data_IF_177146963480
#
_entry.id   IF_177146963480
#
_cell.length_a   1.000
_cell.length_b   1.000
_cell.length_c   1.000
_cell.angle_alpha   90.00
_cell.angle_beta   90.00
_cell.angle_gamma   90.00
#
_symmetry.space_group_name_H-M   'P 1'
#
loop_
_entity.id
_entity.type
_entity.pdbx_description
1 polymer ?
#
# COMPACT_ATOMS: atom_id res chain seq x y z
N UNK A 1 39.78 -73.67 -10.71
CA UNK A 1 39.65 -72.33 -11.80
C UNK A 1 37.98 -71.74 -11.32
N UNK A 2 37.70 -71.24 -10.67
CA UNK A 2 36.40 -70.89 -11.10
C UNK A 2 36.38 -69.06 -11.08
N UNK A 3 36.55 -68.66 -12.15
CA UNK A 3 36.41 -67.58 -12.31
C UNK A 3 34.97 -65.55 -12.14
N UNK A 4 35.47 -65.12 -11.13
CA UNK A 4 34.80 -64.37 -10.55
C UNK A 4 34.01 -63.39 -12.09
N UNK A 5 32.43 -62.99 -11.47
CA UNK A 5 32.06 -62.20 -12.54
C UNK A 5 31.81 -60.85 -12.24
N UNK A 6 31.81 -59.71 -13.27
CA UNK A 6 32.26 -58.38 -12.83
C UNK A 6 31.27 -57.61 -12.26
N UNK A 7 31.39 -57.07 -11.56
CA UNK A 7 30.40 -55.84 -10.90
C UNK A 7 29.69 -54.76 -11.99
N UNK A 8 28.24 -54.90 -12.00
CA UNK A 8 27.71 -54.07 -12.47
C UNK A 8 27.79 -52.50 -11.83
N UNK A 9 28.19 -51.54 -12.14
CA UNK A 9 28.47 -50.00 -11.55
C UNK A 9 26.85 -49.73 -12.20
N UNK A 10 25.92 -49.58 -10.80
CA UNK A 10 24.75 -48.43 -10.76
C UNK A 10 25.40 -47.26 -11.02
N UNK A 11 25.57 -46.45 -12.28
CA UNK A 11 25.37 -45.19 -12.95
C UNK A 11 23.66 -44.99 -13.38
N UNK A 12 23.58 -43.77 -12.55
CA UNK A 12 22.21 -42.91 -12.20
C UNK A 12 21.59 -42.98 -11.30
N UNK A 13 21.84 -41.70 -10.12
CA UNK A 13 22.24 -41.09 -9.41
C UNK A 13 20.48 -40.19 -9.91
N UNK A 14 19.65 -39.98 -10.55
CA UNK A 14 18.26 -38.94 -11.00
C UNK A 14 17.98 -38.29 -9.73
N UNK A 15 19.62 -36.82 -9.78
CA UNK A 15 18.92 -36.06 -9.22
C UNK A 15 17.40 -35.73 -9.85
N UNK A 16 15.90 -35.73 -9.10
CA UNK A 16 14.99 -34.84 -9.35
C UNK A 16 15.60 -33.43 -8.19
N UNK A 17 15.58 -32.26 -9.08
CA UNK A 17 15.80 -31.12 -8.83
C UNK A 17 14.77 -31.08 -8.30
N UNK A 18 14.45 -31.08 -6.98
CA UNK A 18 13.69 -30.74 -5.75
C UNK A 18 13.92 -29.06 -5.67
N UNK A 19 13.32 -28.39 -6.25
CA UNK A 19 13.04 -26.98 -6.26
C UNK A 19 13.72 -26.62 -5.04
N UNK A 20 14.30 -25.89 -4.76
CA UNK A 20 14.55 -25.20 -3.26
C UNK A 20 13.49 -24.40 -2.79
N UNK A 21 12.80 -24.83 -1.49
CA UNK A 21 11.74 -23.88 -1.11
C UNK A 21 12.25 -22.51 -1.63
N UNK A 22 11.61 -21.08 -2.06
CA UNK A 22 11.58 -20.50 -2.22
C UNK A 22 12.67 -19.71 -0.99
N UNK A 23 12.98 -18.98 -0.98
CA UNK A 23 13.98 -18.50 0.55
C UNK A 23 12.63 -17.17 0.67
N UNK A 24 12.01 -17.61 2.13
CA UNK A 24 10.90 -16.73 2.53
C UNK A 24 11.60 -15.14 2.44
N UNK A 25 10.93 -14.52 2.29
CA UNK A 25 11.18 -12.75 2.34
C UNK A 25 12.07 -12.52 3.49
N UNK A 26 12.86 -11.84 2.77
CA UNK A 26 14.21 -11.07 3.98
C UNK A 26 13.61 -10.35 4.56
N UNK A 27 14.44 -10.35 6.26
CA UNK A 27 14.79 -9.57 7.00
C UNK A 27 14.53 -8.07 6.42
N UNK A 28 12.94 -7.36 6.59
CA UNK A 28 12.42 -5.58 6.13
C UNK A 28 12.35 -6.13 4.43
N UNK A 29 11.71 -7.33 4.11
CA UNK A 29 10.61 -7.41 3.04
C UNK A 29 9.39 -7.63 3.42
N UNK A 30 8.90 -6.98 2.30
CA UNK A 30 7.15 -7.46 2.69
C UNK A 30 6.86 -8.23 1.80
N UNK A 31 6.29 -9.41 2.67
CA UNK A 31 5.79 -10.63 1.80
C UNK A 31 4.65 -10.15 1.33
N UNK A 32 3.88 -10.23 0.00
CA UNK A 32 2.73 -10.59 -0.41
C UNK A 32 2.56 -11.40 -1.20
N UNK A 33 0.98 -11.50 -1.59
CA UNK A 33 0.06 -12.47 -2.55
C UNK A 33 0.74 -14.13 -2.14
N UNK A 34 0.03 -14.82 -0.82
CA UNK A 34 0.69 -15.80 -0.13
C UNK A 34 1.62 -16.07 0.16
N UNK A 35 2.99 -14.90 -0.22
CA UNK A 35 4.30 -14.68 0.38
C UNK A 35 5.35 -15.40 -1.02
N UNK A 36 4.53 -15.10 -1.96
CA UNK A 36 5.09 -15.37 -3.17
C UNK A 36 5.83 -14.32 -3.47
N UNK A 37 5.34 -12.99 -3.12
CA UNK A 37 6.36 -11.63 -3.67
C UNK A 37 6.97 -10.98 -2.63
N UNK A 38 8.33 -10.98 -3.20
CA UNK A 38 8.83 -9.73 -1.88
C UNK A 38 8.79 -8.68 -2.50
N UNK A 39 8.37 -7.49 -1.78
CA UNK A 39 8.78 -6.04 -2.25
C UNK A 39 9.84 -5.36 -0.94
N UNK A 40 10.75 -4.93 -1.88
CA UNK A 40 12.05 -3.89 -0.76
C UNK A 40 12.00 -2.68 -1.45
N UNK A 41 11.47 -1.99 -0.19
CA UNK A 41 11.93 -0.65 -0.80
C UNK A 41 12.84 0.44 0.07
N UNK A 42 13.64 0.69 -0.58
CA UNK A 42 15.14 1.78 -0.46
C UNK A 42 14.41 3.32 -0.47
N UNK A 43 15.02 4.30 -0.17
CA UNK A 43 15.22 5.67 0.11
C UNK A 43 15.81 6.31 0.11
N UNK A 44 16.25 7.88 -0.23
CA UNK A 44 17.53 8.85 0.52
C UNK A 44 16.36 10.22 0.24
N UNK A 45 17.19 11.08 0.98
CA UNK A 45 16.74 12.09 1.11
C UNK A 45 17.46 13.26 0.52
N UNK A 46 17.04 14.35 1.15
CA UNK A 46 18.08 15.91 0.64
C UNK A 46 19.61 16.31 1.13
N UNK A 47 19.51 15.35 1.95
CA UNK A 47 20.73 15.06 2.78
C UNK A 47 22.01 14.16 2.33
N UNK A 48 21.17 13.60 1.36
CA UNK A 48 21.92 11.90 0.80
C UNK A 48 21.80 10.91 1.82
N UNK A 49 21.66 10.80 3.42
CA UNK A 49 21.11 9.98 3.98
C UNK A 49 20.05 9.00 3.60
N UNK A 50 20.20 7.71 3.63
CA UNK A 50 19.18 6.76 2.74
C UNK A 50 19.59 5.46 3.47
N UNK A 51 18.31 4.81 3.77
CA UNK A 51 18.40 3.15 3.88
C UNK A 51 17.29 1.96 3.48
N UNK A 52 16.90 1.36 3.63
CA UNK A 52 15.78 0.52 3.51
C UNK A 52 14.81 0.79 4.32
N UNK A 53 13.63 1.09 3.94
CA UNK A 53 12.35 0.87 4.76
C UNK A 53 11.96 0.11 5.15
N UNK A 54 11.68 0.54 6.39
CA UNK A 54 10.54 -0.48 7.59
C UNK A 54 9.31 -1.01 6.67
N UNK A 55 8.57 -1.77 7.19
CA UNK A 55 7.15 -2.47 6.32
C UNK A 55 6.43 -3.10 6.99
N UNK A 56 5.76 -3.09 6.59
CA UNK A 56 4.32 -3.69 7.89
C UNK A 56 3.19 -4.36 6.66
N UNK A 57 2.93 -5.17 6.78
CA UNK A 57 1.77 -5.91 6.20
C UNK A 57 0.29 -5.82 6.82
N UNK A 58 -0.69 -5.49 5.87
CA UNK A 58 -1.55 -4.86 6.35
C UNK A 58 -3.13 -5.73 5.99
N UNK A 59 -2.61 -6.44 4.96
CA UNK A 59 -3.24 -7.43 4.19
C UNK A 59 -2.38 -9.00 3.42
N UNK A 60 -3.09 -10.11 3.04
CA UNK A 60 -1.96 -10.84 2.19
C UNK A 60 -1.25 -10.24 1.27
N UNK A 61 -2.14 -9.43 0.57
CA UNK A 61 -1.86 -8.69 -0.96
C UNK A 61 -1.52 -7.68 -0.60
N UNK A 62 -1.77 -6.33 0.58
CA UNK A 62 -0.97 -4.99 0.54
C UNK A 62 -0.53 -4.92 1.73
N UNK A 63 0.16 -3.58 1.81
CA UNK A 63 1.32 -3.33 3.00
C UNK A 63 1.86 -2.10 2.75
N UNK A 64 2.47 -1.43 3.88
CA UNK A 64 2.83 -0.25 4.00
C UNK A 64 4.27 -0.03 3.93
N UNK A 65 4.77 0.90 4.04
CA UNK A 65 6.54 1.30 4.38
C UNK A 65 6.58 2.88 4.87
N UNK A 66 7.35 2.84 5.97
CA UNK A 66 7.79 4.13 6.85
C UNK A 66 8.63 4.43 6.50
N UNK A 67 9.61 5.75 6.37
CA UNK A 67 10.88 5.95 6.01
C UNK A 67 11.38 6.51 7.33
N UNK A 68 12.54 6.98 8.00
CA UNK A 68 13.13 7.22 9.39
C UNK A 68 12.66 6.60 10.75
N UNK A 69 11.53 6.80 10.44
CA UNK A 69 10.57 6.03 12.02
C UNK A 69 9.38 4.97 11.52
N UNK A 70 9.18 4.57 12.46
CA UNK A 70 7.43 3.61 12.44
C UNK A 70 6.52 4.52 12.47
N UNK A 71 6.26 5.58 12.70
CA UNK A 71 5.16 6.95 12.81
C UNK A 71 5.21 7.17 11.70
N UNK A 72 6.43 7.31 11.08
CA UNK A 72 6.38 8.08 9.33
C UNK A 72 5.77 7.20 8.30
N UNK A 73 4.42 6.65 8.04
CA UNK A 73 3.88 6.14 6.86
C UNK A 73 4.24 7.28 5.67
N UNK A 74 4.99 6.96 4.54
CA UNK A 74 5.18 7.30 3.42
C UNK A 74 4.87 6.47 2.19
N UNK A 75 4.66 5.15 1.63
CA UNK A 75 4.11 4.11 1.21
C UNK A 75 3.21 3.66 1.17
N UNK A 76 2.74 2.63 0.22
CA UNK A 76 1.46 1.86 0.32
C UNK A 76 1.89 1.07 -1.13
N UNK A 77 1.89 -0.60 -0.81
CA UNK A 77 2.01 -1.10 -1.97
C UNK A 77 1.00 -2.40 -2.25
N UNK A 78 0.58 -3.12 -3.19
CA UNK A 78 -0.37 -3.96 -3.05
C UNK A 78 -0.07 -5.23 -4.24
N UNK A 79 -0.10 -5.86 -4.80
CA UNK A 79 0.00 -7.14 -5.54
C UNK A 79 -0.94 -7.61 -5.80
N UNK A 80 -1.47 -8.11 -7.01
CA UNK A 80 -3.00 -8.30 -6.77
C UNK A 80 -2.72 -9.41 -8.07
N UNK A 81 -3.72 -10.52 -7.37
CA UNK A 81 -3.82 -11.54 -8.41
C UNK A 81 -4.40 -11.65 -9.72
N UNK A 82 -4.54 -10.98 -10.78
CA UNK A 82 -5.15 -11.29 -11.78
C UNK A 82 -5.56 -12.63 -12.64
N UNK A 83 -4.46 -13.73 -12.53
CA UNK A 83 -4.61 -14.73 -13.29
C UNK A 83 -5.89 -15.33 -14.15
N UNK A 84 -6.76 -15.31 -13.41
CA UNK A 84 -8.53 -15.37 -13.43
C UNK A 84 -8.76 -14.71 -14.37
N UNK A 85 -8.66 -13.43 -14.19
CA UNK A 85 -8.92 -12.57 -15.17
C UNK A 85 -8.63 -12.30 -16.94
N UNK A 86 -9.75 -11.22 -17.58
CA UNK A 86 -9.43 -11.44 -18.65
C UNK A 86 -7.65 -10.53 -19.47
N UNK A 87 -7.16 -10.15 -18.18
CA UNK A 87 -5.52 -9.80 -18.38
C UNK A 87 -4.95 -10.39 -17.33
N UNK A 88 -4.93 -11.59 -17.31
CA UNK A 88 -3.51 -12.34 -16.50
C UNK A 88 -2.34 -12.29 -15.93
N UNK A 89 -2.20 -12.34 -14.51
CA UNK A 89 -1.00 -12.32 -14.41
C UNK A 89 -0.82 -11.66 -13.01
N UNK A 90 -0.04 -11.25 -12.38
CA UNK A 90 0.11 -10.62 -11.10
C UNK A 90 0.35 -9.07 -11.56
N UNK A 91 -0.30 -7.93 -10.42
CA UNK A 91 -0.56 -6.59 -11.10
C UNK A 91 0.04 -6.06 -10.07
N UNK A 92 1.10 -4.89 -10.28
CA UNK A 92 1.93 -4.06 -9.16
C UNK A 92 1.18 -3.09 -8.86
N UNK A 93 0.64 -2.43 -7.80
CA UNK A 93 0.57 -0.98 -7.69
C UNK A 93 1.57 -0.51 -6.15
N UNK A 94 1.82 0.68 -6.76
CA UNK A 94 1.97 1.40 -5.45
C UNK A 94 1.89 3.26 -5.09
N UNK A 95 1.93 3.89 -4.15
CA UNK A 95 1.37 5.27 -4.05
C UNK A 95 2.11 5.48 -2.92
N UNK A 96 2.72 6.99 -3.12
CA UNK A 96 3.73 7.39 -2.16
C UNK A 96 3.22 8.92 -1.07
N UNK A 97 4.11 9.08 -0.48
CA UNK A 97 3.31 10.95 0.52
C UNK A 97 4.56 11.11 0.33
N UNK A 98 5.75 11.30 -0.23
CA UNK A 98 7.03 11.45 -0.32
C UNK A 98 7.68 12.22 -1.69
N UNK A 99 8.69 13.51 -1.59
CA UNK A 99 9.07 13.42 -2.56
C UNK A 99 10.73 12.78 -2.99
N UNK A 100 11.25 11.98 -1.65
CA UNK A 100 12.22 11.19 -1.50
C UNK A 100 12.59 10.78 -2.71
N UNK A 101 13.99 10.30 -3.26
CA UNK A 101 13.95 9.19 -4.01
C UNK A 101 13.85 7.81 -3.53
N UNK A 102 13.21 7.39 -4.24
CA UNK A 102 12.58 6.14 -3.56
C UNK A 102 12.82 5.11 -5.04
N UNK A 103 13.57 3.89 -4.57
CA UNK A 103 13.55 2.51 -5.60
C UNK A 103 13.34 1.90 -5.07
N UNK A 104 12.08 0.76 -5.52
CA UNK A 104 10.93 -0.14 -5.26
C UNK A 104 11.71 -1.36 -5.80
N UNK A 105 11.81 -2.65 -5.33
CA UNK A 105 12.28 -3.87 -5.98
C UNK A 105 11.20 -4.97 -5.92
N UNK A 106 10.64 -5.16 -6.19
CA UNK A 106 9.47 -6.28 -6.52
C UNK A 106 10.07 -7.84 -7.23
N UNK A 107 10.15 -8.72 -6.70
CA UNK A 107 10.80 -10.20 -6.76
C UNK A 107 9.78 -11.24 -6.67
N UNK A 108 9.38 -12.03 -7.62
CA UNK A 108 8.63 -13.37 -7.79
C UNK A 108 9.54 -13.82 -7.10
N UNK A 109 9.32 -14.73 -6.04
CA UNK A 109 9.98 -15.60 -5.40
C UNK A 109 9.99 -17.24 -6.07
N UNK A 110 8.60 -17.44 -6.44
CA UNK A 110 8.64 -18.50 -7.63
C UNK A 110 9.39 -18.42 -8.92
N UNK A 111 9.33 -17.27 -9.40
CA UNK A 111 10.12 -17.37 -10.83
C UNK A 111 11.51 -16.54 -11.28
N UNK A 112 11.90 -16.22 -10.11
CA UNK A 112 13.13 -15.29 -9.79
C UNK A 112 12.92 -14.09 -10.39
N UNK A 113 11.95 -13.95 -11.07
CA UNK A 113 11.71 -12.17 -11.82
C UNK A 113 11.57 -11.17 -11.05
N UNK A 114 12.37 -10.38 -11.38
CA UNK A 114 12.86 -8.84 -10.54
C UNK A 114 11.93 -7.64 -11.76
N UNK A 115 11.39 -6.46 -10.86
CA UNK A 115 10.61 -5.68 -11.53
C UNK A 115 11.55 -4.39 -10.44
N UNK A 116 11.86 -3.61 -10.96
CA UNK A 116 12.30 -1.96 -10.58
C UNK A 116 11.39 -1.14 -11.17
N UNK A 117 11.25 -0.30 -9.65
CA UNK A 117 10.41 1.15 -9.84
C UNK A 117 11.56 2.32 -9.47
N UNK A 118 11.47 3.36 -10.08
CA UNK A 118 12.31 4.19 -9.36
C UNK A 118 11.25 5.75 -9.34
N UNK A 119 11.35 6.16 -8.31
CA UNK A 119 10.97 8.01 -7.97
C UNK A 119 12.24 8.38 -7.69
N UNK A 120 12.63 9.61 -8.89
CA UNK A 120 13.95 10.46 -8.56
C UNK A 120 13.86 11.28 -7.54
N UNK A 121 14.44 11.47 -6.97
CA UNK A 121 15.00 12.92 -5.94
C UNK A 121 14.41 14.26 -6.28
N UNK A 122 13.08 14.64 -5.22
CA UNK A 122 12.71 16.08 -5.50
C UNK A 122 11.24 16.19 -6.27
N UNK A 123 11.19 14.57 -6.83
CA UNK A 123 9.74 14.46 -7.73
C UNK A 123 8.52 14.04 -7.06
N UNK A 124 7.46 14.46 -6.33
CA UNK A 124 6.37 13.98 -5.75
C UNK A 124 6.37 12.17 -6.40
N UNK A 125 6.09 11.51 -5.41
CA UNK A 125 6.30 9.79 -5.77
C UNK A 125 4.90 9.76 -6.74
N UNK A 126 4.88 9.46 -8.21
CA UNK A 126 4.08 9.02 -9.13
C UNK A 126 3.54 7.72 -9.16
N UNK A 127 2.30 7.73 -8.64
CA UNK A 127 1.44 6.43 -8.84
C UNK A 127 2.23 5.29 -9.65
N UNK A 128 2.20 4.15 -9.18
CA UNK A 128 2.61 2.92 -10.00
C UNK A 128 1.03 1.86 -10.19
N UNK A 129 0.76 1.76 -11.27
CA UNK A 129 -0.47 1.01 -11.75
C UNK A 129 0.01 0.21 -12.85
N UNK A 130 0.97 -0.85 -12.44
CA UNK A 130 0.99 -1.88 -13.27
C UNK A 130 0.41 -3.21 -13.34
N UNK A 131 -0.34 -3.06 -14.42
CA UNK A 131 -1.52 -3.79 -14.72
C UNK A 131 -0.68 -5.33 -15.54
N UNK A 132 0.91 -5.25 -15.69
CA UNK A 132 1.22 -6.48 -16.21
C UNK A 132 3.04 -6.40 -16.21
N UNK A 133 2.73 -6.27 -14.40
CA UNK A 133 3.97 -6.54 -13.57
C UNK A 133 4.56 -7.92 -13.73
N UNK A 134 3.78 -9.38 -13.46
CA UNK A 134 4.15 -10.34 -13.78
C UNK A 134 3.55 -11.19 -14.49
N UNK A 135 4.19 -12.01 -15.54
CA UNK A 135 3.11 -12.30 -16.53
C UNK A 135 2.69 -14.32 -15.90
N UNK A 136 3.57 -14.61 -15.40
CA UNK A 136 3.36 -16.05 -15.32
C UNK A 136 3.02 -16.44 -14.21
N UNK A 137 1.52 -17.02 -14.49
CA UNK A 137 0.65 -17.71 -13.35
C UNK A 137 1.14 -19.19 -13.36
N UNK A 138 1.24 -19.86 -12.00
CA UNK A 138 0.33 -20.82 -11.74
C UNK A 138 -0.81 -21.67 -11.75
N UNK A 139 -1.15 -23.02 -11.57
CA UNK A 139 -2.30 -22.98 -11.62
C UNK A 139 -2.64 -22.70 -9.66
N UNK A 140 -3.56 -22.28 -9.41
CA UNK A 140 -3.81 -21.83 -8.26
C UNK A 140 -4.72 -22.92 -6.85
N UNK A 141 -3.94 -23.40 -6.23
CA UNK A 141 -4.72 -23.68 -5.25
C UNK A 141 -6.12 -22.77 -5.01
N UNK A 142 -7.27 -23.56 -4.66
CA UNK A 142 -8.65 -22.36 -4.33
C UNK A 142 -8.22 -21.32 -3.59
N UNK A 143 -9.06 -20.64 -3.29
CA UNK A 143 -8.80 -19.17 -2.46
C UNK A 143 -10.06 -20.15 -1.13
N UNK A 144 -9.64 -19.52 -0.10
CA UNK A 144 -10.24 -20.02 0.94
C UNK A 144 -10.86 -18.79 1.38
N UNK A 145 -12.20 -18.99 1.31
CA UNK A 145 -13.59 -18.01 1.70
C UNK A 145 -13.21 -17.78 3.01
N UNK A 146 -13.07 -16.54 3.16
CA UNK A 146 -12.93 -15.84 5.03
C UNK A 146 -14.29 -15.69 5.25
N UNK A 147 -14.94 -15.68 6.37
CA UNK A 147 -16.16 -15.59 6.29
C UNK A 147 -16.72 -14.43 7.37
N UNK A 148 -16.89 -13.07 6.87
CA UNK A 148 -17.07 -11.87 7.38
C UNK A 148 -18.36 -11.35 8.26
N UNK A 149 -18.41 -11.02 9.59
CA UNK A 149 -19.57 -10.95 10.26
C UNK A 149 -19.75 -8.91 9.54
N UNK A 150 -21.23 -8.47 9.56
CA UNK A 150 -22.09 -8.00 8.82
C UNK A 150 -22.28 -6.85 9.99
N UNK A 151 -21.79 -5.10 9.37
CA UNK A 151 -21.86 -4.41 10.56
C UNK A 151 -23.71 -3.64 10.90
N UNK A 152 -24.17 -3.57 11.16
CA UNK A 152 -25.18 -2.82 12.03
C UNK A 152 -25.07 -1.38 11.86
N UNK A 153 -26.62 -0.72 11.65
CA UNK A 153 -26.43 0.72 10.91
C UNK A 153 -26.52 1.82 11.83
N UNK A 154 -26.32 2.59 12.54
CA UNK A 154 -26.61 3.62 13.51
C UNK A 154 -26.75 5.00 12.89
N UNK A 155 -27.53 5.77 13.35
CA UNK A 155 -28.28 7.19 12.94
C UNK A 155 -27.13 7.97 13.78
N UNK A 156 -27.44 9.43 13.06
CA UNK A 156 -26.52 10.55 13.28
C UNK A 156 -26.19 11.54 14.38
N UNK A 157 -24.86 11.54 15.58
CA UNK A 157 -25.06 12.27 16.41
C UNK A 157 -24.31 14.15 15.87
N UNK A 158 -24.44 15.24 16.50
CA UNK A 158 -24.61 16.70 16.02
C UNK A 158 -23.17 16.64 16.79
N UNK A 159 -21.85 17.31 16.12
CA UNK A 159 -20.81 17.81 16.46
C UNK A 159 -20.31 17.95 17.84
N UNK A 160 -19.45 16.49 18.06
CA UNK A 160 -18.54 16.24 19.55
C UNK A 160 -17.16 15.91 18.60
N UNK A 161 -15.98 15.54 19.55
CA UNK A 161 -14.43 15.48 18.94
C UNK A 161 -14.85 14.00 17.94
N UNK A 162 -13.84 14.37 17.12
CA UNK A 162 -14.17 13.04 15.93
C UNK A 162 -14.34 11.72 16.46
N UNK A 163 -14.80 10.92 15.85
CA UNK A 163 -15.32 9.59 15.70
C UNK A 163 -14.96 8.38 14.94
N UNK A 164 -14.05 7.48 15.46
CA UNK A 164 -13.43 6.94 14.10
C UNK A 164 -15.00 5.81 14.02
N UNK A 165 -15.97 6.27 13.68
CA UNK A 165 -16.75 5.48 13.08
C UNK A 165 -16.83 4.21 12.12
N UNK A 166 -15.60 3.86 11.61
CA UNK A 166 -15.00 2.81 9.92
C UNK A 166 -15.20 3.88 9.15
N UNK A 167 -15.32 5.20 9.21
CA UNK A 167 -15.94 5.27 7.70
C UNK A 167 -14.57 7.22 7.91
N UNK A 168 -14.78 7.70 9.05
CA UNK A 168 -14.05 8.58 9.25
C UNK A 168 -12.14 8.26 9.91
N UNK A 169 -11.42 8.70 9.85
CA UNK A 169 -10.04 8.77 10.07
C UNK A 169 -10.03 10.02 11.48
N UNK A 170 -9.60 9.46 12.72
CA UNK A 170 -9.14 10.51 13.59
C UNK A 170 -7.72 11.17 14.18
N UNK A 171 -7.15 12.16 13.09
CA UNK A 171 -5.61 12.14 13.01
C UNK A 171 -5.27 13.25 14.04
N UNK A 172 -3.69 13.04 14.05
CA UNK A 172 -3.40 14.19 15.12
C UNK A 172 -4.23 14.54 16.05
N UNK A 173 -4.26 13.51 17.45
CA UNK A 173 -5.03 13.46 18.79
C UNK A 173 -6.28 13.48 18.53
N UNK A 174 -6.84 13.35 17.45
CA UNK A 174 -8.42 13.35 17.12
C UNK A 174 -8.97 14.82 16.82
N UNK A 175 -7.90 15.27 16.21
CA UNK A 175 -8.28 17.06 15.62
C UNK A 175 -8.60 17.29 14.31
N UNK A 176 -8.50 15.89 13.45
CA UNK A 176 -8.54 16.09 12.40
C UNK A 176 -9.18 14.51 11.54
N UNK A 177 -10.34 15.25 10.86
CA UNK A 177 -11.53 13.98 11.22
C UNK A 177 -11.59 14.09 9.60
N UNK A 178 -10.68 12.97 8.96
CA UNK A 178 -10.51 12.47 7.31
C UNK A 178 -11.09 11.67 6.80
N UNK A 179 -12.23 11.72 5.91
CA UNK A 179 -13.23 11.08 5.16
C UNK A 179 -13.20 10.88 3.42
N UNK A 180 -13.20 9.79 2.52
CA UNK A 180 -12.97 9.75 1.65
C UNK A 180 -14.49 8.91 1.47
N UNK A 181 -14.88 9.30 -0.20
CA UNK A 181 -15.83 9.27 -1.27
C UNK A 181 -15.33 9.06 -2.06
N UNK A 182 -16.28 7.58 -3.12
CA UNK A 182 -15.61 7.77 -4.08
C UNK A 182 -17.31 7.61 -5.43
N UNK A 183 -16.52 7.31 -6.43
CA UNK A 183 -17.49 6.83 -7.78
C UNK A 183 -16.89 5.86 -8.62
N UNK A 184 -17.19 4.45 -9.12
CA UNK A 184 -16.71 3.75 -9.53
C UNK A 184 -17.37 4.26 -11.33
N UNK A 185 -16.46 3.33 -12.26
CA UNK A 185 -16.76 3.74 -13.72
C UNK A 185 -18.02 3.10 -14.14
N UNK A 186 -19.15 2.26 -13.22
CA UNK A 186 -20.35 1.72 -13.28
C UNK A 186 -21.88 3.22 -12.41
N UNK A 187 -20.51 3.66 -12.50
CA UNK A 187 -21.32 5.24 -11.45
C UNK A 187 -21.84 4.83 -9.66
N UNK A 188 -21.19 3.55 -9.61
CA UNK A 188 -21.40 3.55 -7.96
C UNK A 188 -20.60 4.22 -7.40
N UNK A 189 -21.45 4.70 -5.99
CA UNK A 189 -20.55 5.75 -5.26
C UNK A 189 -20.98 5.19 -3.59
N UNK A 190 -19.98 5.70 -2.91
CA UNK A 190 -20.03 5.65 -1.53
C UNK A 190 -18.88 5.85 -0.72
N UNK A 191 -19.52 5.76 0.75
CA UNK A 191 -18.22 6.47 1.56
C UNK A 191 -16.92 5.47 1.69
N UNK A 192 -15.60 5.58 1.75
CA UNK A 192 -14.89 4.78 2.30
C UNK A 192 -14.75 3.81 3.89
N UNK A 193 -13.78 3.25 3.54
CA UNK A 193 -14.02 2.83 5.10
C UNK A 193 -12.63 2.93 5.39
N UNK A 194 -12.16 3.71 6.50
CA UNK A 194 -11.10 4.12 6.99
C UNK A 194 -10.63 3.13 7.84
N UNK A 195 -8.99 2.47 7.88
CA UNK A 195 -8.14 2.19 9.08
C UNK A 195 -7.35 2.90 9.69
N UNK A 196 -6.82 3.15 10.57
CA UNK A 196 -5.57 4.27 11.04
C UNK A 196 -4.96 3.04 11.43
N UNK A 197 -3.57 3.42 11.21
CA UNK A 197 -1.73 3.46 10.89
C UNK A 197 -1.47 3.72 12.09
N UNK A 198 -1.21 5.23 12.67
CA UNK A 198 -0.67 6.12 13.15
C UNK A 198 -1.08 6.79 13.72
N UNK A 199 -0.93 7.87 14.89
CA UNK A 199 -1.71 8.90 15.24
C UNK A 199 -1.46 9.99 14.37
N UNK A 200 -0.97 10.01 13.13
CA UNK A 200 -0.79 10.95 11.99
C UNK A 200 -1.26 10.06 11.08
N UNK A 201 -1.30 8.93 10.54
CA UNK A 201 -1.92 8.49 9.29
C UNK A 201 -2.51 7.21 9.35
N UNK A 202 -3.45 7.33 8.25
CA UNK A 202 -4.40 5.72 8.06
C UNK A 202 -4.33 5.90 6.64
N UNK A 203 -5.58 4.73 6.43
CA UNK A 203 -5.54 4.48 4.96
C UNK A 203 -7.65 4.14 4.81
N UNK A 204 -7.76 3.90 3.85
CA UNK A 204 -8.79 3.86 3.24
C UNK A 204 -8.80 2.53 2.00
N UNK A 205 -10.32 1.93 2.20
CA UNK A 205 -10.98 0.96 0.87
C UNK A 205 -11.86 0.79 0.65
N UNK A 206 -12.27 0.41 -0.77
CA UNK A 206 -13.35 1.29 -0.81
C UNK A 206 -14.45 -0.27 -1.09
N UNK A 207 -14.19 -1.13 -1.92
CA UNK A 207 -15.09 -1.93 -1.80
C UNK A 207 -15.11 -3.27 -1.21
N UNK A 208 -13.83 -3.49 -0.86
CA UNK A 208 -13.10 -5.06 -0.47
C UNK A 208 -11.98 -4.27 0.74
N UNK A 209 -12.09 -5.08 2.09
CA UNK A 209 -10.87 -4.96 2.99
C UNK A 209 -9.59 -5.49 2.93
N UNK A 210 -8.91 -6.18 1.95
CA UNK A 210 -8.37 -6.75 1.21
C UNK A 210 -7.35 -5.96 0.20
N UNK A 211 -8.31 -5.08 -0.34
CA UNK A 211 -8.03 -3.73 -1.40
C UNK A 211 -7.71 -2.28 -0.84
N UNK A 212 -5.95 -1.96 -0.83
CA UNK A 212 -6.61 -0.61 -0.12
C UNK A 212 -5.82 0.41 -1.12
N UNK A 213 -6.55 1.67 -1.16
CA UNK A 213 -7.30 2.37 -2.15
C UNK A 213 -6.49 4.04 -1.95
N UNK A 214 -6.30 4.14 -0.97
CA UNK A 214 -5.67 5.78 -0.23
C UNK A 214 -4.70 6.11 0.90
N UNK A 215 -3.90 6.30 0.97
CA UNK A 215 -2.93 6.51 2.08
C UNK A 215 -3.04 8.18 2.20
N UNK A 216 -3.19 8.19 3.68
CA UNK A 216 -2.93 9.71 4.09
C UNK A 216 -2.29 10.12 5.59
N UNK A 217 -1.98 10.93 5.40
CA UNK A 217 -1.27 11.31 6.75
C UNK A 217 -1.85 13.01 7.17
N UNK A 218 -1.88 13.28 8.11
CA UNK A 218 -1.83 14.59 8.30
C UNK A 218 -1.21 15.29 9.31
N UNK A 219 0.03 16.25 9.50
CA UNK A 219 1.16 16.55 10.26
C UNK A 219 0.72 17.90 10.66
N UNK A 220 1.26 17.91 11.96
CA UNK A 220 1.90 19.54 13.03
C UNK A 220 3.12 19.89 12.38
N UNK A 221 3.06 21.08 11.08
CA UNK A 221 3.82 22.14 10.70
C UNK A 221 4.11 22.98 11.83
N UNK A 222 3.16 23.02 13.01
CA UNK A 222 3.02 25.08 13.06
C UNK A 222 4.65 25.02 14.01
N UNK A 223 5.75 24.42 13.76
CA UNK A 223 7.23 24.67 13.88
C UNK A 223 8.02 25.74 12.99
N UNK A 224 7.05 25.16 11.56
CA UNK A 224 7.60 26.36 10.36
C UNK A 224 7.54 27.55 10.41
N UNK A 225 8.62 28.05 9.54
CA UNK A 225 8.32 29.39 9.49
C UNK A 225 6.79 30.38 8.72
N UNK A 226 6.12 29.68 8.32
CA UNK A 226 4.52 29.70 7.82
C UNK A 226 3.84 28.40 8.63
N UNK A 227 3.50 28.92 9.99
CA UNK A 227 2.91 27.79 10.74
C UNK A 227 1.41 27.19 9.88
N UNK A 228 1.30 25.93 9.76
CA UNK A 228 0.79 25.53 9.16
C UNK A 228 0.65 23.85 9.60
N UNK A 229 -1.04 23.29 9.76
CA UNK A 229 -1.25 21.64 9.77
C UNK A 229 -1.05 21.70 7.87
N UNK A 230 -0.24 19.97 8.19
CA UNK A 230 0.23 19.41 6.48
C UNK A 230 -0.97 18.13 6.06
N UNK A 231 -1.64 18.30 5.11
CA UNK A 231 -1.90 17.31 4.88
C UNK A 231 -1.24 16.71 3.32
N UNK A 232 -1.28 15.39 3.40
CA UNK A 232 -0.68 15.16 2.45
C UNK A 232 -1.40 13.32 2.15
N UNK A 233 -1.76 12.75 1.01
CA UNK A 233 -2.53 11.71 0.74
C UNK A 233 -2.31 11.15 -0.98
N UNK A 234 -2.22 9.57 -1.09
CA UNK A 234 -1.80 9.55 -2.32
C UNK A 234 -2.52 7.78 -2.33
N UNK A 235 -3.23 7.61 -3.81
CA UNK A 235 -3.73 6.23 -4.17
C UNK A 235 -3.21 5.70 -4.89
N UNK A 236 -4.03 4.59 -4.82
CA UNK A 236 -3.98 3.03 -6.06
C UNK A 236 -4.90 3.27 -6.80
N UNK A 237 -5.27 3.90 -7.07
CA UNK A 237 -6.56 3.70 -7.43
C UNK A 237 -6.58 4.90 -9.05
N UNK A 238 -7.36 4.57 -9.64
CA UNK A 238 -8.09 5.62 -10.64
C UNK A 238 -9.80 5.63 -10.96
N UNK A 239 -10.50 5.36 -9.80
CA UNK A 239 -11.89 5.66 -9.78
C UNK A 239 -11.86 6.82 -9.39
N UNK A 240 -12.52 7.77 -9.48
CA UNK A 240 -12.82 9.18 -8.84
C UNK A 240 -12.54 9.01 -6.89
N UNK A 241 -12.23 10.30 -6.69
CA UNK A 241 -11.94 10.03 -5.12
C UNK A 241 -12.50 11.67 -4.72
N UNK A 242 -13.02 11.69 -3.58
CA UNK A 242 -13.03 13.26 -2.83
C UNK A 242 -12.83 12.83 -1.48
N UNK A 243 -11.33 13.35 -1.35
CA UNK A 243 -11.22 12.99 0.19
C UNK A 243 -11.39 15.03 1.05
N UNK A 244 -11.90 14.75 1.81
CA UNK A 244 -12.29 15.68 2.75
C UNK A 244 -11.55 15.53 4.25
N UNK A 245 -11.06 16.72 4.78
CA UNK A 245 -9.88 16.60 5.76
C UNK A 245 -11.15 18.08 6.52
N UNK A 246 -11.38 17.87 7.88
CA UNK A 246 -12.06 18.92 8.46
C UNK A 246 -10.70 18.84 9.73
N UNK A 247 -10.92 20.41 10.09
CA UNK A 247 -10.12 20.58 11.20
C UNK A 247 -11.24 20.97 11.99
N UNK A 248 -11.55 20.14 13.09
CA UNK A 248 -12.78 19.90 14.39
C UNK A 248 -12.70 21.06 15.23
N UNK A 249 -11.42 22.04 15.51
CA UNK A 249 -11.60 22.79 16.35
C UNK A 249 -11.68 23.87 15.75
N UNK A 250 -11.45 24.50 14.28
CA UNK A 250 -11.83 25.11 14.02
C UNK A 250 -13.15 25.36 12.97
N UNK A 251 -13.44 24.16 12.48
CA UNK A 251 -14.48 23.65 11.46
C UNK A 251 -13.73 23.90 9.95
N UNK A 252 -12.53 24.91 9.76
CA UNK A 252 -12.00 24.85 8.93
C UNK A 252 -12.33 23.16 7.78
N UNK A 253 -12.32 23.15 6.64
CA UNK A 253 -12.74 22.04 5.35
C UNK A 253 -11.55 22.36 4.47
N UNK A 254 -10.60 20.78 4.13
CA UNK A 254 -10.41 21.04 2.88
C UNK A 254 -10.64 20.24 2.07
N UNK A 255 -10.83 19.85 0.80
CA UNK A 255 -11.44 18.81 -0.24
C UNK A 255 -10.31 18.48 -1.23
N UNK A 256 -9.73 17.38 -1.49
CA UNK A 256 -8.87 17.57 -2.63
C UNK A 256 -9.83 16.20 -3.57
N UNK A 257 -9.78 16.36 -5.02
CA UNK A 257 -10.71 15.73 -5.63
C UNK A 257 -9.68 14.78 -6.90
N UNK A 258 -9.60 13.44 -6.87
CA UNK A 258 -9.07 12.81 -7.99
C UNK A 258 -10.48 12.58 -9.06
N UNK A 259 -10.38 12.80 -10.12
CA UNK A 259 -11.25 12.54 -11.42
C UNK A 259 -11.44 11.49 -11.88
N UNK A 260 -12.58 10.77 -12.06
CA UNK A 260 -12.92 9.62 -12.69
C UNK A 260 -11.51 9.06 -13.61
N UNK A 261 -11.44 8.03 -14.24
CA UNK A 261 -10.08 7.49 -14.68
C UNK A 261 -9.02 8.32 -14.78
N UNK A 262 -8.71 8.94 -13.92
CA UNK A 262 -7.55 9.47 -13.71
C UNK A 262 -6.56 8.71 -12.16
N UNK A 263 -5.51 8.31 -12.91
CA UNK A 263 -4.49 8.10 -11.71
C UNK A 263 -4.30 9.35 -10.11
N UNK A 264 -4.83 8.93 -9.33
CA UNK A 264 -4.49 9.25 -7.99
C UNK A 264 -3.22 9.83 -7.38
N UNK A 265 -3.20 10.99 -8.18
CA UNK A 265 -1.45 12.02 -7.87
C UNK A 265 -1.14 12.47 -6.57
N UNK A 266 -0.11 12.47 -5.85
CA UNK A 266 0.19 12.47 -4.91
C UNK A 266 -0.32 14.12 -3.88
N UNK A 267 -0.49 14.64 -2.75
CA UNK A 267 -1.05 15.35 -2.84
C UNK A 267 -0.17 16.02 -1.45
N UNK A 268 0.97 16.94 -1.68
CA UNK A 268 1.80 17.02 -0.36
C UNK A 268 1.71 18.70 -0.20
N UNK A 269 0.52 19.12 0.68
CA UNK A 269 -0.02 20.07 0.91
C UNK A 269 0.35 20.66 1.95
N UNK A 270 1.81 21.60 1.93
CA UNK A 270 2.12 21.87 3.78
C UNK A 270 1.46 23.01 3.92
N UNK A 271 0.09 23.55 3.06
CA UNK A 271 -0.35 24.85 3.05
C UNK A 271 -1.92 24.44 3.43
N UNK A 272 -1.90 23.33 3.69
CA UNK A 272 -3.19 23.28 4.36
C UNK A 272 -4.33 23.68 5.63
N UNK A 273 -4.14 23.89 6.58
CA UNK A 273 -4.81 24.67 7.26
C UNK A 273 -3.73 25.59 8.50
N UNK A 274 -4.53 27.11 8.22
CA UNK A 274 -3.73 28.16 8.55
C UNK A 274 -4.35 27.93 10.14
N UNK A 275 -4.32 27.00 10.79
CA UNK A 275 -5.39 27.21 12.52
C UNK A 275 -4.33 26.52 13.37
N UNK A 276 -2.85 26.98 13.14
CA UNK A 276 -2.05 26.50 14.21
C UNK A 276 -2.46 27.57 16.02
N UNK A 277 -2.31 27.13 16.90
CA UNK A 277 -2.46 27.85 18.24
C UNK A 277 -1.54 29.38 18.23
#
# INVERSE_FOLDING_TARGET
IVLAEPTQARTGFDFELVPLAPAGCGFRGLCLAAERFEVEVSWRDFSGFGERAGAEALTDDAGYFWFLDDENVEMVAKVVDACAGPNPGFWFFAAGLTNFEVETKVTDLLTGEVKTYRNPLGQPFQPILDTNAFSFCTAAAAPRAAERPEPEPRLPKLFESCEEDGHALCLNDGRFQVEAFYETFLGETGMAHAVSLTEDAGYFWFFDDDNVEVVVKVLDGCFAAEPRFWVFAAGLTNVEVLLRVTDTETGAVKEYRNPLATPFQPILDTGAFATCP
#
